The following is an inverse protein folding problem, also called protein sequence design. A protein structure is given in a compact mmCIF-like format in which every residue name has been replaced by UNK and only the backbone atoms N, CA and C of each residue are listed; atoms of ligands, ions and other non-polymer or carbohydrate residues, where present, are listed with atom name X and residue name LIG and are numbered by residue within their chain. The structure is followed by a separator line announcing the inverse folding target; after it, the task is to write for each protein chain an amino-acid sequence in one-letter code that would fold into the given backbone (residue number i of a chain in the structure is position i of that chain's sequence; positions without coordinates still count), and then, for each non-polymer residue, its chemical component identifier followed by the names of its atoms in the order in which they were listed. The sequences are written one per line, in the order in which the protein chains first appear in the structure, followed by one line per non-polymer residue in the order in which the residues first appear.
data_IF_162812713449
#
_entry.id   IF_162812713449
#
_cell.length_a   1.000
_cell.length_b   1.000
_cell.length_c   1.000
_cell.angle_alpha   90.00
_cell.angle_beta   90.00
_cell.angle_gamma   90.00
#
_symmetry.space_group_name_H-M   'P 1'
#
loop_
_entity.id
_entity.type
_entity.pdbx_description
1 polymer ?
#
# COMPACT_ATOMS: atom_id res chain seq x y z
N UNK A 1 -13.94 -50.74 57.68
CA UNK A 1 -13.43 -52.19 57.30
C UNK A 1 -13.25 -52.13 55.65
N UNK A 2 -11.95 -51.69 55.26
CA UNK A 2 -12.40 -51.24 53.54
C UNK A 2 -12.39 -52.51 53.18
N UNK A 3 -13.39 -52.08 51.53
CA UNK A 3 -13.14 -53.73 50.34
C UNK A 3 -12.12 -53.32 49.81
N UNK A 4 -11.06 -54.42 49.57
CA UNK A 4 -9.82 -55.23 49.32
C UNK A 4 -10.24 -54.12 47.52
N UNK A 5 -9.22 -53.64 46.64
CA UNK A 5 -8.53 -53.56 45.46
C UNK A 5 -8.85 -55.16 44.75
N UNK A 6 -9.21 -55.98 44.28
CA UNK A 6 -9.19 -56.27 42.83
C UNK A 6 -8.94 -55.92 41.83
N UNK A 7 -7.05 -55.97 41.69
CA UNK A 7 -6.71 -56.03 40.52
C UNK A 7 -7.14 -57.25 39.52
N UNK A 8 -8.02 -57.02 38.50
CA UNK A 8 -8.03 -58.03 37.40
C UNK A 8 -7.14 -57.31 36.32
N UNK A 9 -5.96 -57.58 35.57
CA UNK A 9 -5.14 -57.67 34.83
C UNK A 9 -5.97 -58.57 33.17
N UNK A 10 -6.42 -57.75 32.22
CA UNK A 10 -6.30 -58.33 31.17
C UNK A 10 -6.68 -57.19 30.14
N UNK A 11 -5.92 -56.53 29.67
CA UNK A 11 -5.60 -55.40 28.70
C UNK A 11 -5.45 -55.88 27.23
N UNK A 12 -7.14 -56.41 26.55
CA UNK A 12 -6.47 -56.61 25.11
C UNK A 12 -6.86 -55.37 24.60
N UNK A 13 -5.85 -55.10 24.16
CA UNK A 13 -5.52 -53.76 22.95
C UNK A 13 -6.11 -54.65 21.73
N UNK A 14 -7.06 -54.23 21.53
CA UNK A 14 -7.36 -53.93 19.98
C UNK A 14 -7.14 -53.01 19.78
N UNK A 15 -6.14 -52.45 19.05
CA UNK A 15 -6.14 -50.83 18.32
C UNK A 15 -6.88 -51.71 17.04
N UNK A 16 -8.06 -50.86 17.38
CA UNK A 16 -8.49 -50.68 16.03
C UNK A 16 -7.92 -49.25 15.33
N UNK A 17 -7.65 -49.55 14.03
CA UNK A 17 -7.11 -48.89 12.58
C UNK A 17 -8.12 -47.71 12.73
N UNK A 18 -7.74 -46.23 13.21
CA UNK A 18 -8.41 -45.13 13.28
C UNK A 18 -8.12 -45.03 11.58
N UNK A 19 -9.28 -45.87 10.71
CA UNK A 19 -9.83 -45.17 9.78
C UNK A 19 -10.13 -43.85 9.81
N UNK A 20 -9.26 -43.46 9.12
CA UNK A 20 -9.50 -41.61 8.65
C UNK A 20 -10.84 -40.89 8.79
N UNK A 21 -11.69 -41.20 10.40
CA UNK A 21 -13.13 -40.70 9.82
C UNK A 21 -13.34 -39.26 9.41
N UNK A 22 -14.24 -39.49 8.13
CA UNK A 22 -14.36 -38.33 7.25
C UNK A 22 -14.77 -37.50 8.74
N UNK A 23 -14.65 -36.16 8.12
CA UNK A 23 -15.00 -34.87 9.15
C UNK A 23 -16.10 -34.61 9.62
N UNK A 24 -17.25 -35.38 8.93
CA UNK A 24 -18.64 -35.31 8.87
C UNK A 24 -18.98 -36.73 10.41
N UNK A 25 -18.41 -38.01 10.53
CA UNK A 25 -18.38 -38.90 10.82
C UNK A 25 -17.59 -38.33 12.06
N UNK A 26 -16.62 -37.87 12.45
CA UNK A 26 -15.55 -37.08 13.42
C UNK A 26 -16.60 -35.97 14.67
N UNK A 27 -17.63 -35.57 13.85
CA UNK A 27 -18.24 -34.87 14.21
C UNK A 27 -19.68 -35.15 14.87
N UNK A 28 -20.15 -36.57 14.22
CA UNK A 28 -21.16 -37.04 14.75
C UNK A 28 -20.52 -38.08 15.91
N UNK A 29 -19.59 -38.57 15.82
CA UNK A 29 -19.13 -39.43 17.12
C UNK A 29 -18.50 -38.34 17.82
N UNK A 30 -18.02 -36.91 17.89
CA UNK A 30 -18.34 -36.09 19.04
C UNK A 30 -20.08 -36.00 20.02
N UNK A 31 -21.05 -35.76 18.63
CA UNK A 31 -21.96 -35.20 19.28
C UNK A 31 -22.90 -36.64 20.05
N UNK A 32 -22.27 -37.72 19.28
CA UNK A 32 -23.11 -39.05 20.47
C UNK A 32 -22.37 -39.01 21.62
N UNK A 33 -20.70 -39.28 21.79
CA UNK A 33 -20.11 -38.66 22.75
C UNK A 33 -20.78 -38.19 24.08
N UNK A 34 -20.94 -36.84 23.70
CA UNK A 34 -21.67 -35.44 24.54
C UNK A 34 -22.68 -36.20 25.08
N UNK A 35 -23.49 -36.82 23.73
CA UNK A 35 -24.98 -36.88 24.57
C UNK A 35 -24.71 -38.44 25.62
N UNK A 36 -23.64 -39.24 25.32
CA UNK A 36 -23.55 -40.49 26.21
C UNK A 36 -23.08 -40.12 27.05
N UNK A 37 -22.07 -38.64 27.21
CA UNK A 37 -21.43 -38.42 28.54
C UNK A 37 -22.82 -37.65 29.47
N UNK A 38 -24.01 -36.93 28.91
CA UNK A 38 -25.41 -36.45 29.65
C UNK A 38 -25.74 -37.32 30.07
N UNK A 39 -26.35 -38.46 29.43
CA UNK A 39 -27.01 -39.75 30.26
C UNK A 39 -26.20 -40.27 31.25
N UNK A 40 -24.80 -41.07 31.05
CA UNK A 40 -24.14 -41.07 31.83
C UNK A 40 -24.35 -40.26 33.47
N UNK A 41 -24.07 -38.72 33.20
CA UNK A 41 -23.94 -37.82 34.65
C UNK A 41 -25.85 -37.94 34.79
N UNK A 42 -26.78 -37.82 33.59
CA UNK A 42 -28.44 -38.34 34.15
C UNK A 42 -28.70 -39.55 35.54
N UNK A 43 -27.67 -40.29 34.76
CA UNK A 43 -27.91 -41.85 35.67
C UNK A 43 -27.21 -41.92 36.84
N UNK A 44 -26.15 -41.24 37.16
CA UNK A 44 -25.66 -41.05 38.40
C UNK A 44 -26.54 -40.17 39.29
N UNK A 45 -26.84 -39.43 38.83
CA UNK A 45 -28.15 -38.24 39.28
C UNK A 45 -29.11 -39.04 40.10
N UNK A 46 -29.74 -39.75 39.39
CA UNK A 46 -31.19 -40.69 39.07
C UNK A 46 -30.16 -41.28 40.98
N UNK A 47 -29.21 -42.24 40.56
CA UNK A 47 -28.88 -43.31 41.36
C UNK A 47 -28.26 -42.64 43.06
N UNK A 48 -27.78 -41.51 42.67
CA UNK A 48 -27.80 -40.76 44.08
C UNK A 48 -29.02 -40.35 44.82
N UNK A 49 -29.43 -40.07 43.83
CA UNK A 49 -31.44 -39.14 44.31
C UNK A 49 -32.15 -40.64 45.14
N UNK A 50 -32.08 -41.83 44.65
CA UNK A 50 -32.31 -43.32 45.47
C UNK A 50 -31.57 -43.71 46.36
N UNK A 51 -30.39 -43.43 46.26
CA UNK A 51 -29.72 -43.39 47.90
C UNK A 51 -30.35 -42.74 49.05
N UNK A 52 -30.30 -41.18 48.24
CA UNK A 52 -30.86 -40.05 49.15
C UNK A 52 -32.17 -41.06 49.80
N UNK A 53 -32.83 -41.31 49.09
CA UNK A 53 -34.45 -41.79 49.53
C UNK A 53 -34.40 -42.83 50.08
N UNK A 54 -33.15 -43.54 50.04
CA UNK A 54 -33.73 -45.29 50.73
C UNK A 54 -32.83 -44.29 52.09
N UNK A 55 -32.07 -43.82 52.67
CA UNK A 55 -31.45 -43.04 53.52
C UNK A 55 -32.56 -42.95 54.49
N UNK A 56 -33.22 -41.59 53.98
CA UNK A 56 -34.45 -40.55 54.40
C UNK A 56 -35.52 -41.56 54.96
N UNK A 57 -35.94 -42.93 54.12
CA UNK A 57 -36.96 -44.24 54.04
C UNK A 57 -35.85 -44.99 55.82
N UNK A 58 -35.23 -45.08 55.60
CA UNK A 58 -34.46 -46.18 57.26
C UNK A 58 -34.22 -45.11 58.14
N UNK A 59 -33.95 -44.04 58.01
CA UNK A 59 -34.66 -42.93 59.01
C UNK A 59 -35.48 -42.97 59.56
N UNK A 60 -37.03 -42.67 58.91
CA UNK A 60 -37.97 -42.57 59.36
C UNK A 60 -38.20 -44.17 60.44
N UNK A 61 -37.86 -44.71 59.74
CA UNK A 61 -37.94 -46.30 59.95
C UNK A 61 -37.71 -46.44 61.30
N UNK A 62 -36.51 -45.97 61.63
CA UNK A 62 -35.44 -45.74 62.73
C UNK A 62 -36.37 -45.25 63.56
N UNK A 63 -36.89 -44.17 63.58
CA UNK A 63 -37.44 -43.17 64.44
C UNK A 63 -38.83 -43.71 64.60
N UNK A 64 -39.53 -44.32 63.86
CA UNK A 64 -40.63 -44.84 63.99
C UNK A 64 -40.77 -45.63 65.43
N UNK A 65 -39.98 -46.83 65.14
CA UNK A 65 -39.60 -47.66 66.26
C UNK A 65 -38.95 -47.40 67.21
N UNK A 66 -38.67 -46.48 67.22
CA UNK A 66 -37.71 -45.20 68.41
C UNK A 66 -38.85 -44.64 69.03
N UNK A 67 -40.46 -44.15 68.64
CA UNK A 67 -41.05 -43.83 68.82
C UNK A 67 -42.38 -44.73 69.77
N UNK A 68 -42.49 -45.59 69.61
CA UNK A 68 -42.78 -47.06 69.79
C UNK A 68 -42.16 -47.65 70.65
N UNK A 69 -41.32 -47.47 71.19
CA UNK A 69 -40.45 -47.90 71.70
C UNK A 69 -40.65 -47.05 73.16
N UNK A 70 -40.89 -46.10 72.87
CA UNK A 70 -40.78 -44.94 74.02
C UNK A 70 -42.36 -44.77 74.69
N UNK A 71 -43.28 -44.56 73.62
CA UNK A 71 -44.49 -44.81 74.49
C UNK A 71 -45.37 -46.42 75.06
N UNK A 72 -44.49 -47.43 74.39
CA UNK A 72 -44.20 -48.72 75.44
C UNK A 72 -43.48 -48.67 76.72
N UNK A 73 -42.21 -47.80 77.05
CA UNK A 73 -41.89 -47.65 78.04
C UNK A 73 -42.62 -46.62 79.29
N UNK A 74 -43.66 -45.31 78.58
CA UNK A 74 -43.81 -45.02 79.13
C UNK A 74 -45.37 -45.19 79.49
N UNK A 75 -46.24 -46.15 78.52
CA UNK A 75 -46.99 -46.87 79.37
C UNK A 75 -47.17 -47.48 80.55
N UNK A 76 -46.00 -48.52 80.26
CA UNK A 76 -45.67 -49.44 81.46
C UNK A 76 -45.15 -48.36 82.72
N UNK A 77 -44.41 -47.01 82.60
CA UNK A 77 -44.36 -46.93 83.54
C UNK A 77 -45.73 -46.33 84.60
N UNK A 78 -47.12 -45.73 83.46
CA UNK A 78 -47.63 -44.86 83.67
C UNK A 78 -48.62 -46.38 84.48
N UNK A 79 -48.87 -47.70 83.96
CA UNK A 79 -49.18 -48.37 84.63
C UNK A 79 -48.33 -49.07 86.32
N UNK A 80 -47.31 -48.81 86.42
CA UNK A 80 -46.47 -48.69 87.83
C UNK A 80 -46.48 -47.23 88.84
N UNK A 81 -47.11 -46.71 88.18
CA UNK A 81 -47.69 -45.28 88.96
C UNK A 81 -48.98 -45.49 89.52
N UNK A 82 -50.18 -45.92 88.74
CA UNK A 82 -51.32 -46.69 88.83
C UNK A 82 -51.48 -47.25 90.23
N UNK A 83 -50.62 -48.19 90.57
CA UNK A 83 -50.73 -49.28 91.55
C UNK A 83 -49.94 -49.07 92.59
N UNK A 84 -49.42 -48.32 93.05
CA UNK A 84 -48.82 -47.76 94.40
C UNK A 84 -49.63 -46.62 94.91
N UNK A 85 -50.00 -45.55 94.57
CA UNK A 85 -50.40 -44.26 95.14
C UNK A 85 -52.16 -44.36 95.55
N UNK A 86 -52.44 -45.10 96.89
CA UNK A 86 -53.45 -44.82 97.61
C UNK A 86 -52.81 -43.93 98.77
N UNK A 87 -52.28 -43.00 97.86
CA UNK A 87 -51.20 -41.81 99.33
C UNK A 87 -52.74 -41.22 99.50
N UNK A 88 -52.94 -40.88 100.92
CA UNK A 88 -53.53 -40.30 101.69
C UNK A 88 -52.83 -38.63 101.24
N UNK A 89 -53.75 -38.15 100.23
CA UNK A 89 -53.18 -36.71 99.53
C UNK A 89 -53.80 -35.44 100.49
N UNK A 90 -52.76 -34.51 101.24
CA UNK A 90 -53.12 -33.68 102.08
C UNK A 90 -53.54 -32.54 101.13
N UNK A 91 -53.91 -31.55 101.93
CA UNK A 91 -54.90 -30.17 101.41
C UNK A 91 -53.66 -28.80 100.97
N UNK A 92 -52.09 -29.26 101.54
CA UNK A 92 -51.36 -28.55 101.07
C UNK A 92 -50.71 -28.65 99.70
N UNK A 93 -50.65 -30.15 99.81
CA UNK A 93 -50.02 -30.34 98.24
C UNK A 93 -51.42 -30.15 97.46
N UNK A 94 -52.39 -30.21 97.20
CA UNK A 94 -53.11 -29.83 96.35
C UNK A 94 -53.12 -28.35 96.18
N UNK A 95 -52.96 -27.87 96.99
CA UNK A 95 -53.06 -26.53 96.80
C UNK A 95 -51.57 -26.09 96.14
N UNK A 96 -50.17 -26.40 96.57
CA UNK A 96 -49.31 -26.56 95.56
C UNK A 96 -49.37 -27.15 94.49
N UNK A 97 -49.86 -28.13 94.34
CA UNK A 97 -50.26 -28.63 92.62
C UNK A 97 -50.85 -27.70 91.78
N UNK A 98 -51.89 -27.12 92.48
CA UNK A 98 -52.59 -25.91 91.98
C UNK A 98 -51.82 -24.53 91.34
N UNK A 99 -51.04 -24.33 92.26
CA UNK A 99 -50.45 -23.01 92.30
C UNK A 99 -49.17 -22.90 91.08
N UNK A 100 -48.58 -24.84 91.13
CA UNK A 100 -47.62 -25.28 90.04
C UNK A 100 -48.06 -24.92 89.02
N UNK A 101 -49.50 -25.82 88.54
CA UNK A 101 -49.93 -25.73 86.87
C UNK A 101 -50.94 -24.55 86.81
N UNK A 102 -50.78 -23.75 88.06
CA UNK A 102 -51.06 -22.52 87.50
C UNK A 102 -50.24 -21.55 86.70
N UNK A 103 -48.81 -21.38 87.54
CA UNK A 103 -47.77 -21.22 86.94
C UNK A 103 -47.53 -21.77 85.24
N UNK A 104 -47.52 -23.10 85.26
CA UNK A 104 -46.91 -23.79 83.91
C UNK A 104 -48.19 -23.09 82.98
N UNK A 105 -49.38 -23.18 83.15
CA UNK A 105 -50.45 -22.70 82.00
C UNK A 105 -49.99 -21.25 82.13
N UNK A 106 -49.60 -20.60 82.49
CA UNK A 106 -49.83 -19.33 82.86
C UNK A 106 -48.05 -19.10 81.72
N UNK A 107 -46.89 -19.82 82.12
CA UNK A 107 -45.92 -19.59 81.10
C UNK A 107 -46.21 -20.38 79.85
N UNK A 108 -47.05 -21.32 79.73
CA UNK A 108 -47.56 -21.74 78.32
C UNK A 108 -48.08 -20.60 77.80
N UNK A 109 -48.99 -20.43 78.07
CA UNK A 109 -50.13 -19.01 77.64
C UNK A 109 -49.14 -17.80 77.08
N UNK A 110 -47.64 -17.26 77.84
CA UNK A 110 -46.77 -17.06 77.37
C UNK A 110 -46.64 -16.79 76.35
N UNK A 111 -45.45 -18.04 76.06
CA UNK A 111 -44.54 -18.84 74.92
C UNK A 111 -45.86 -19.06 73.93
N UNK A 112 -46.96 -19.29 73.73
CA UNK A 112 -48.26 -19.31 72.92
C UNK A 112 -48.38 -17.95 72.20
N UNK A 113 -48.64 -16.98 72.81
CA UNK A 113 -48.91 -15.28 72.39
C UNK A 113 -47.32 -14.90 72.14
N UNK A 114 -46.42 -15.02 72.24
CA UNK A 114 -45.12 -14.90 71.85
C UNK A 114 -44.23 -15.52 70.35
N UNK A 115 -45.09 -17.19 70.18
CA UNK A 115 -45.03 -17.41 68.86
C UNK A 115 -45.97 -17.27 68.43
N UNK A 116 -47.14 -17.00 68.35
CA UNK A 116 -48.13 -15.66 67.56
C UNK A 116 -47.64 -14.99 67.24
N UNK A 117 -47.29 -13.90 67.91
CA UNK A 117 -46.35 -13.04 67.50
C UNK A 117 -45.43 -12.64 66.40
N UNK A 118 -44.53 -13.97 66.66
CA UNK A 118 -43.29 -13.93 65.70
C UNK A 118 -44.08 -14.98 64.23
N UNK A 119 -44.95 -15.72 64.33
CA UNK A 119 -45.78 -15.83 63.39
C UNK A 119 -46.47 -14.78 62.28
N UNK A 120 -46.84 -13.54 63.34
CA UNK A 120 -47.71 -12.62 62.51
C UNK A 120 -46.53 -11.49 62.01
N UNK A 121 -45.38 -11.76 62.60
CA UNK A 121 -44.44 -10.58 62.17
C UNK A 121 -43.07 -10.97 60.61
N UNK A 122 -43.26 -12.66 60.74
CA UNK A 122 -42.94 -13.53 59.78
C UNK A 122 -43.68 -13.35 58.96
N UNK A 123 -45.30 -13.69 59.01
CA UNK A 123 -45.95 -13.54 57.93
C UNK A 123 -46.04 -11.96 57.23
N UNK A 124 -45.66 -11.13 57.71
CA UNK A 124 -45.78 -9.56 57.35
C UNK A 124 -44.73 -9.61 56.23
N UNK A 125 -43.16 -9.81 57.02
CA UNK A 125 -42.04 -9.93 56.38
C UNK A 125 -42.28 -10.90 55.31
N UNK A 126 -42.79 -11.56 55.08
CA UNK A 126 -42.95 -12.82 53.81
C UNK A 126 -43.76 -12.13 52.90
N UNK A 127 -44.63 -11.47 53.24
CA UNK A 127 -45.70 -10.42 52.38
C UNK A 127 -44.88 -9.21 51.83
N UNK A 128 -44.08 -8.70 52.40
CA UNK A 128 -43.60 -7.62 52.03
C UNK A 128 -42.42 -8.20 51.12
N UNK A 129 -41.43 -9.33 51.13
CA UNK A 129 -40.80 -10.24 50.11
C UNK A 129 -40.98 -10.40 49.17
N UNK A 130 -42.58 -10.70 49.21
CA UNK A 130 -43.37 -11.47 47.78
C UNK A 130 -43.44 -10.75 47.25
N UNK A 131 -43.60 -9.25 47.71
CA UNK A 131 -44.23 -7.77 46.79
C UNK A 131 -42.51 -7.49 45.92
N UNK A 132 -41.82 -7.21 46.64
CA UNK A 132 -40.27 -7.34 46.59
C UNK A 132 -39.84 -7.61 45.12
N UNK A 133 -40.27 -9.19 45.45
CA UNK A 133 -39.95 -10.17 44.22
C UNK A 133 -40.67 -9.63 43.07
N UNK A 134 -41.84 -9.33 43.45
CA UNK A 134 -42.87 -8.91 42.08
C UNK A 134 -42.59 -8.13 41.33
N UNK A 135 -41.99 -6.73 42.27
CA UNK A 135 -41.53 -5.73 42.03
C UNK A 135 -40.33 -6.00 40.97
N UNK A 136 -39.29 -6.50 41.44
CA UNK A 136 -37.88 -6.98 40.94
C UNK A 136 -38.43 -7.93 39.20
N UNK A 137 -39.28 -8.64 39.22
CA UNK A 137 -39.97 -9.58 38.29
C UNK A 137 -40.23 -8.76 37.44
N UNK A 138 -41.04 -7.67 37.22
CA UNK A 138 -41.74 -6.76 36.48
C UNK A 138 -40.79 -5.73 35.83
N UNK A 139 -39.68 -5.53 36.99
CA UNK A 139 -38.82 -4.34 36.40
C UNK A 139 -37.87 -5.48 35.37
N UNK A 140 -37.42 -6.86 35.63
CA UNK A 140 -36.83 -7.91 34.82
C UNK A 140 -37.23 -7.61 33.19
N UNK A 141 -38.56 -7.77 33.61
CA UNK A 141 -39.00 -8.00 32.29
C UNK A 141 -39.16 -6.92 31.51
N UNK A 142 -39.73 -5.82 32.14
CA UNK A 142 -39.62 -4.55 30.98
C UNK A 142 -38.07 -4.57 30.63
N UNK A 143 -37.18 -4.15 31.55
CA UNK A 143 -36.08 -3.89 31.21
C UNK A 143 -35.29 -5.19 30.10
N UNK A 144 -35.67 -6.67 29.85
CA UNK A 144 -35.30 -7.51 29.23
C UNK A 144 -35.80 -7.00 28.14
N UNK A 145 -37.00 -6.90 27.88
CA UNK A 145 -37.57 -6.61 26.56
C UNK A 145 -37.33 -4.73 25.70
N UNK A 146 -36.47 -4.10 26.32
CA UNK A 146 -36.18 -2.83 26.32
C UNK A 146 -34.40 -3.44 25.60
N UNK A 147 -33.79 -4.44 26.58
CA UNK A 147 -32.87 -4.79 25.76
C UNK A 147 -32.61 -5.05 24.67
N UNK A 148 -33.59 -6.29 24.66
CA UNK A 148 -34.04 -7.50 23.34
C UNK A 148 -34.32 -5.83 22.18
N UNK A 149 -34.90 -5.45 22.35
CA UNK A 149 -35.29 -4.63 20.79
C UNK A 149 -34.10 -3.44 20.74
N UNK A 150 -33.53 -3.24 21.42
CA UNK A 150 -31.79 -2.78 21.74
C UNK A 150 -30.91 -3.29 20.85
N UNK A 151 -31.02 -4.42 21.31
CA UNK A 151 -29.90 -5.42 20.35
C UNK A 151 -30.38 -5.47 18.94
N UNK A 152 -31.74 -6.11 18.84
CA UNK A 152 -31.86 -6.06 17.70
C UNK A 152 -31.99 -4.99 16.82
N UNK A 153 -32.16 -3.13 17.30
CA UNK A 153 -31.66 -2.63 16.32
C UNK A 153 -30.50 -2.05 16.00
N UNK A 154 -29.73 -2.77 17.20
CA UNK A 154 -27.67 -2.62 17.04
C UNK A 154 -27.32 -3.59 15.59
N UNK A 155 -28.05 -5.01 16.05
CA UNK A 155 -27.82 -5.81 14.93
C UNK A 155 -27.98 -5.25 13.62
N UNK A 156 -29.71 -4.75 12.97
CA UNK A 156 -30.04 -4.46 12.00
C UNK A 156 -29.07 -3.11 11.42
N UNK A 157 -28.57 -2.31 12.40
CA UNK A 157 -27.14 -1.21 12.02
C UNK A 157 -25.93 -1.78 11.88
N UNK A 158 -25.92 -2.79 12.17
CA UNK A 158 -24.59 -3.58 12.08
C UNK A 158 -24.43 -4.23 10.66
N UNK A 159 -25.47 -4.56 10.32
CA UNK A 159 -26.05 -5.13 8.40
C UNK A 159 -25.83 -4.45 8.17
N UNK A 160 -26.48 -2.93 8.05
CA UNK A 160 -26.81 -2.18 7.26
C UNK A 160 -25.46 -1.15 7.30
N UNK A 161 -24.52 -0.83 7.81
CA UNK A 161 -23.55 -1.10 7.99
C UNK A 161 -22.22 -1.85 7.37
N UNK A 162 -22.46 -2.73 7.38
CA UNK A 162 -21.54 -3.60 6.82
C UNK A 162 -21.49 -3.82 4.65
N UNK A 163 -23.17 -3.94 4.39
CA UNK A 163 -23.70 -3.35 3.53
C UNK A 163 -22.61 -2.56 2.80
N UNK A 164 -22.97 -1.16 3.43
CA UNK A 164 -22.35 0.03 2.45
C UNK A 164 -21.10 -0.15 2.70
N UNK A 165 -20.52 -0.55 3.65
CA UNK A 165 -19.01 -0.46 3.64
C UNK A 165 -18.99 -2.10 2.52
N UNK A 166 -19.32 -2.95 1.92
CA UNK A 166 -19.03 -3.80 0.70
C UNK A 166 -19.81 -3.08 -0.38
N UNK A 167 -20.69 -2.22 -0.34
CA UNK A 167 -20.89 -1.45 -1.64
C UNK A 167 -19.65 -0.34 -1.97
N UNK A 168 -19.52 0.66 -0.95
CA UNK A 168 -18.51 1.32 -1.07
C UNK A 168 -17.47 0.41 -1.51
N UNK A 169 -16.33 -0.58 -1.20
CA UNK A 169 -15.71 -1.43 -1.70
C UNK A 169 -16.03 -1.43 -3.23
N UNK A 170 -17.01 -2.23 -3.55
CA UNK A 170 -17.61 -2.30 -4.86
C UNK A 170 -17.44 -1.33 -5.72
N UNK A 171 -17.49 -0.03 -5.25
CA UNK A 171 -17.79 1.02 -5.98
C UNK A 171 -15.91 1.51 -6.45
N UNK A 172 -15.30 1.41 -5.24
CA UNK A 172 -14.16 2.07 -5.12
C UNK A 172 -12.95 1.24 -6.76
N UNK A 173 -13.37 -0.36 -6.11
CA UNK A 173 -12.62 -0.92 -6.56
C UNK A 173 -12.92 -1.31 -8.55
N UNK A 174 -14.92 -1.15 -8.63
CA UNK A 174 -14.99 -0.62 -10.32
C UNK A 174 -14.44 0.93 -10.23
N UNK A 175 -14.28 1.78 -9.69
CA UNK A 175 -13.51 3.07 -10.15
C UNK A 175 -12.09 2.97 -10.63
N UNK A 176 -11.35 2.20 -9.53
CA UNK A 176 -9.83 1.83 -9.49
C UNK A 176 -9.58 1.43 -10.77
N UNK A 177 -10.53 0.82 -10.97
CA UNK A 177 -10.54 -0.64 -12.37
C UNK A 177 -10.54 0.24 -13.28
N UNK A 178 -11.87 1.42 -13.81
CA UNK A 178 -11.78 2.26 -14.51
C UNK A 178 -10.60 3.04 -15.02
N UNK A 179 -10.30 3.09 -13.74
CA UNK A 179 -9.03 4.65 -14.05
C UNK A 179 -7.77 3.81 -14.68
N UNK A 180 -7.57 2.41 -13.75
CA UNK A 180 -6.33 1.86 -14.75
C UNK A 180 -6.73 1.89 -16.04
N UNK A 181 -7.48 1.19 -16.33
CA UNK A 181 -7.96 1.41 -17.55
C UNK A 181 -7.85 2.57 -18.63
N UNK A 182 -8.54 3.29 -18.15
CA UNK A 182 -8.23 4.66 -18.69
C UNK A 182 -6.69 5.31 -18.83
N UNK A 183 -5.82 5.03 -17.99
CA UNK A 183 -4.75 5.78 -17.71
C UNK A 183 -3.93 4.57 -19.25
N UNK A 184 -4.20 3.38 -19.13
CA UNK A 184 -3.89 2.81 -19.69
C UNK A 184 -3.77 2.83 -21.45
N UNK A 185 -5.54 3.01 -22.00
CA UNK A 185 -5.85 3.38 -23.38
C UNK A 185 -4.97 4.90 -23.76
N UNK A 186 -4.89 5.71 -22.13
CA UNK A 186 -4.38 6.91 -22.56
C UNK A 186 -2.78 7.19 -23.19
N UNK A 187 -2.35 5.94 -22.07
CA UNK A 187 -0.90 5.63 -22.80
C UNK A 187 -0.71 5.04 -24.06
N UNK A 188 -1.47 3.96 -24.16
CA UNK A 188 -1.23 3.48 -26.05
C UNK A 188 -1.69 4.33 -26.83
N UNK A 189 -2.96 5.19 -26.41
CA UNK A 189 -2.80 6.53 -27.23
C UNK A 189 -1.59 7.36 -27.56
N UNK A 190 -1.01 7.79 -26.32
CA UNK A 190 0.16 9.27 -26.44
C UNK A 190 1.08 8.35 -27.16
N UNK A 191 1.70 6.86 -26.46
CA UNK A 191 2.69 5.99 -27.31
C UNK A 191 2.43 5.80 -28.67
N UNK A 192 0.93 5.72 -29.45
CA UNK A 192 0.96 5.75 -31.07
C UNK A 192 1.09 6.99 -31.74
N UNK A 193 0.64 8.10 -30.97
CA UNK A 193 1.15 10.03 -31.13
C UNK A 193 2.36 10.12 -31.18
N UNK A 194 3.40 9.32 -30.35
CA UNK A 194 4.59 9.77 -30.56
C UNK A 194 5.56 9.18 -31.78
N UNK A 195 5.06 7.59 -31.61
CA UNK A 195 5.44 6.70 -33.18
C UNK A 195 4.85 7.80 -34.41
N UNK A 196 3.83 7.52 -34.85
CA UNK A 196 3.50 8.75 -35.91
C UNK A 196 4.14 10.24 -35.83
N UNK A 197 4.25 10.53 -34.65
CA UNK A 197 5.40 11.56 -34.69
C UNK A 197 6.92 11.87 -34.80
N UNK A 198 7.21 10.90 -34.20
CA UNK A 198 8.48 10.32 -35.08
C UNK A 198 8.55 9.25 -36.24
N UNK A 199 7.89 9.40 -36.74
CA UNK A 199 8.00 8.59 -38.35
C UNK A 199 7.87 9.89 -39.20
N UNK A 200 6.34 10.59 -39.07
CA UNK A 200 6.45 12.10 -39.18
C UNK A 200 7.45 13.38 -39.74
N UNK A 201 8.59 13.27 -38.76
CA UNK A 201 9.66 14.20 -38.42
C UNK A 201 11.08 13.01 -39.34
N UNK A 202 10.87 11.87 -39.44
CA UNK A 202 11.82 11.34 -40.23
C UNK A 202 11.57 11.79 -41.59
N UNK A 203 10.48 10.81 -42.23
CA UNK A 203 9.95 11.21 -43.14
C UNK A 203 10.09 13.02 -43.92
N UNK A 204 10.12 13.92 -42.70
CA UNK A 204 10.34 15.28 -43.56
C UNK A 204 11.86 15.27 -43.62
N UNK A 205 12.54 14.76 -42.73
CA UNK A 205 14.00 14.87 -42.59
C UNK A 205 14.60 14.54 -44.03
N UNK A 206 14.13 13.15 -44.32
CA UNK A 206 14.42 12.52 -45.51
C UNK A 206 13.71 13.04 -47.09
N UNK A 207 12.65 14.09 -46.94
CA UNK A 207 12.07 14.61 -48.23
C UNK A 207 13.16 15.67 -48.25
N UNK A 208 13.41 16.49 -47.37
CA UNK A 208 14.48 17.42 -47.02
C UNK A 208 15.61 17.00 -47.69
N UNK A 209 16.68 16.08 -47.35
CA UNK A 209 17.74 16.12 -47.59
C UNK A 209 17.52 15.37 -48.71
N UNK A 210 17.12 14.69 -49.61
CA UNK A 210 16.17 13.96 -50.90
C UNK A 210 15.96 15.17 -51.96
N UNK A 211 15.68 16.20 -51.32
CA UNK A 211 15.33 17.38 -52.30
C UNK A 211 16.68 18.31 -52.31
N UNK A 212 17.47 18.21 -51.33
CA UNK A 212 18.88 19.28 -51.46
C UNK A 212 19.47 18.09 -52.48
N UNK A 213 19.56 16.74 -52.40
CA UNK A 213 20.31 15.62 -53.08
C UNK A 213 19.37 15.97 -54.81
N UNK A 214 18.55 16.13 -54.52
CA UNK A 214 18.18 16.47 -56.29
C UNK A 214 18.66 17.84 -56.94
N UNK A 215 18.52 18.68 -55.88
CA UNK A 215 18.91 19.96 -56.12
C UNK A 215 20.56 20.02 -56.92
N UNK A 216 21.17 19.37 -55.70
CA UNK A 216 22.78 19.21 -56.16
C UNK A 216 22.86 18.46 -57.60
N UNK A 217 22.05 17.14 -57.76
CA UNK A 217 22.60 17.06 -58.78
C UNK A 217 21.98 17.41 -59.87
N UNK A 218 21.01 18.34 -59.76
CA UNK A 218 20.41 19.08 -61.20
C UNK A 218 21.79 19.90 -61.28
N UNK A 219 22.30 20.89 -59.90
CA UNK A 219 23.21 21.76 -60.29
C UNK A 219 24.47 21.19 -61.09
N UNK A 220 24.75 19.65 -60.39
CA UNK A 220 26.02 18.94 -61.03
C UNK A 220 25.95 18.76 -62.67
N UNK A 221 24.48 18.53 -63.20
CA UNK A 221 24.39 18.47 -64.46
C UNK A 221 24.33 19.66 -65.00
N UNK A 222 24.22 20.55 -64.73
CA UNK A 222 24.28 22.47 -65.41
C UNK A 222 25.76 22.03 -65.41
N UNK A 223 26.72 22.30 -63.97
CA UNK A 223 28.46 22.42 -64.45
C UNK A 223 28.85 21.49 -65.08
N UNK A 224 28.54 19.92 -65.14
CA UNK A 224 28.65 19.35 -66.26
C UNK A 224 28.58 19.62 -67.94
N UNK A 225 27.78 20.37 -68.06
CA UNK A 225 27.09 20.76 -69.44
C UNK A 225 27.93 21.84 -69.77
N UNK A 226 28.31 22.71 -68.98
CA UNK A 226 29.48 23.98 -69.10
C UNK A 226 30.71 23.71 -69.40
N UNK A 227 31.23 22.32 -68.27
CA UNK A 227 32.48 21.85 -68.34
C UNK A 227 32.78 21.00 -69.99
N UNK A 228 31.52 20.51 -70.12
CA UNK A 228 31.72 19.74 -71.81
C UNK A 228 31.93 20.48 -72.81
N UNK A 229 31.14 21.91 -72.92
CA UNK A 229 31.05 23.12 -73.87
C UNK A 229 32.12 23.81 -73.56
N UNK A 230 33.17 23.99 -72.28
CA UNK A 230 34.68 24.45 -72.42
C UNK A 230 35.62 23.54 -72.98
N UNK A 231 35.45 22.05 -72.63
CA UNK A 231 36.35 20.86 -73.23
C UNK A 231 36.08 21.13 -74.89
N UNK A 232 34.97 21.11 -75.35
CA UNK A 232 34.91 21.37 -76.77
C UNK A 232 35.56 23.09 -77.29
N UNK A 233 35.54 23.71 -76.62
CA UNK A 233 36.07 24.89 -77.00
C UNK A 233 37.96 24.97 -77.22
N UNK A 234 38.07 24.43 -76.20
CA UNK A 234 39.74 24.14 -75.86
C UNK A 234 40.07 23.04 -76.58
N UNK A 235 39.19 21.76 -77.38
CA UNK A 235 39.42 21.43 -78.28
C UNK A 235 39.61 21.71 -79.88
N UNK A 236 38.56 22.91 -80.02
CA UNK A 236 38.72 23.52 -81.42
C UNK A 236 39.81 24.69 -81.27
N UNK A 237 39.88 25.28 -80.19
CA UNK A 237 41.21 26.15 -80.15
C UNK A 237 42.68 25.19 -80.46
N UNK A 238 42.95 23.95 -79.97
CA UNK A 238 43.90 22.81 -79.97
C UNK A 238 44.17 23.18 -81.57
N UNK A 239 42.75 22.76 -82.25
CA UNK A 239 42.69 21.90 -83.77
C UNK A 239 43.22 23.17 -84.55
N UNK A 240 42.36 24.71 -84.25
CA UNK A 240 42.87 25.89 -85.07
C UNK A 240 44.89 26.24 -84.34
N UNK A 241 44.85 25.77 -83.63
CA UNK A 241 46.54 26.62 -83.35
C UNK A 241 47.37 25.20 -84.04
N UNK A 242 46.93 23.94 -83.89
CA UNK A 242 47.23 22.93 -84.96
C UNK A 242 47.33 23.23 -86.30
N UNK A 243 46.38 23.82 -86.44
CA UNK A 243 46.30 23.63 -88.18
C UNK A 243 47.36 24.93 -88.27
N UNK A 244 47.47 25.72 -87.66
CA UNK A 244 48.43 27.31 -87.94
C UNK A 244 49.24 26.70 -87.91
N UNK A 245 49.76 25.73 -87.25
CA UNK A 245 51.27 25.24 -86.25
C UNK A 245 51.72 24.82 -88.16
N UNK A 246 50.48 23.81 -88.49
CA UNK A 246 51.08 23.29 -89.82
C UNK A 246 51.09 24.55 -91.18
N UNK A 247 50.36 25.45 -91.26
CA UNK A 247 50.58 26.74 -91.75
C UNK A 247 52.16 27.05 -92.00
N UNK A 248 52.60 27.67 -90.19
CA UNK A 248 53.61 28.18 -90.09
C UNK A 248 54.82 27.10 -90.50
N UNK A 249 54.43 25.67 -90.31
CA UNK A 249 55.54 24.65 -90.77
C UNK A 249 55.80 24.77 -92.49
N UNK A 250 54.73 24.56 -93.00
CA UNK A 250 54.64 25.34 -94.34
C UNK A 250 55.15 26.05 -95.05
N UNK A 251 54.85 27.22 -94.16
CA UNK A 251 55.68 28.44 -94.63
C UNK A 251 57.24 28.47 -94.74
N UNK A 252 57.57 28.01 -92.98
CA UNK A 252 58.48 27.89 -93.05
C UNK A 252 59.55 26.87 -93.80
N UNK A 253 58.57 25.70 -94.29
CA UNK A 253 59.15 25.00 -95.47
C UNK A 253 59.23 25.58 -96.81
N UNK A 254 58.43 26.44 -97.46
CA UNK A 254 57.98 27.05 -98.66
C UNK A 254 59.58 28.12 -98.49
N UNK A 255 59.49 28.95 -97.31
CA UNK A 255 60.50 30.38 -97.08
C UNK A 255 61.88 29.44 -96.75
N UNK A 256 62.26 28.43 -96.80
CA UNK A 256 63.67 27.44 -96.67
C UNK A 256 63.79 27.47 -98.35
N UNK A 257 62.63 26.65 -99.11
CA UNK A 257 62.80 26.54 -100.54
C UNK A 257 64.02 27.05 -101.08
N UNK A 258 63.53 28.33 -100.87
CA UNK A 258 64.13 29.11 -101.80
C UNK A 258 65.66 29.59 -101.15
N UNK A 259 66.08 29.52 -99.71
CA UNK A 259 67.05 29.34 -99.22
C UNK A 259 68.09 28.17 -99.60
N UNK A 260 67.49 26.96 -99.76
CA UNK A 260 68.50 25.59 -100.13
C UNK A 260 68.30 26.01 -101.86
N UNK A 261 67.65 26.87 -102.32
CA UNK A 261 68.14 26.88 -103.72
C UNK A 261 68.67 28.33 -104.36
N UNK A 262 69.57 28.98 -103.30
CA UNK A 262 70.55 29.70 -103.85
C UNK A 262 71.57 28.44 -104.35
N UNK A 263 72.18 28.69 -105.54
CA UNK A 263 73.85 28.34 -105.85
C UNK A 263 74.21 28.91 -104.99
N UNK A 264 75.14 28.77 -104.53
CA UNK A 264 76.78 29.00 -103.70
C UNK A 264 77.47 29.22 -104.73
N UNK A 265 77.40 29.87 -105.49
CA UNK A 265 78.78 30.76 -106.34
C UNK A 265 79.54 31.40 -105.88
N UNK A 266 80.42 30.35 -105.18
CA UNK A 266 81.77 30.70 -104.88
C UNK A 266 82.41 31.58 -105.69
N UNK A 267 83.50 32.19 -105.70
CA UNK A 267 84.19 33.16 -106.36
C UNK A 267 84.44 34.75 -106.03
N UNK A 268 85.46 34.91 -105.59
CA UNK A 268 86.56 36.11 -105.83
C UNK A 268 86.50 36.81 -103.94
N UNK A 269 86.62 35.89 -102.99
CA UNK A 269 87.69 36.95 -101.87
C UNK A 269 89.47 36.75 -102.43
N UNK A 270 89.41 38.32 -102.75
CA UNK A 270 90.90 38.56 -102.68
C UNK A 270 90.78 39.36 -101.79
N UNK A 271 91.54 38.53 -100.64
CA UNK A 271 92.20 39.15 -99.64
C UNK A 271 93.23 40.08 -99.74
N UNK A 272 93.49 41.49 -100.08
CA UNK A 272 94.50 42.75 -100.10
C UNK A 272 94.91 42.79 -98.68
N UNK A 273 95.68 42.87 -98.58
CA UNK A 273 96.21 43.74 -97.21
C UNK A 273 95.74 44.86 -97.60
N UNK A 274 94.88 45.48 -96.27
CA UNK A 274 94.61 46.59 -95.95
C UNK A 274 93.26 46.41 -94.77
N UNK A 275 93.42 45.79 -93.89
CA UNK A 275 92.71 46.04 -92.50
C UNK A 275 92.66 47.59 -92.58
N UNK A 276 91.26 47.74 -92.44
CA UNK A 276 90.61 49.01 -91.28
C UNK A 276 89.12 48.04 -90.67
N UNK A 277 89.70 47.63 -89.94
CA UNK A 277 88.49 46.81 -89.09
C UNK A 277 87.85 47.97 -87.80
N UNK A 278 87.42 48.83 -88.38
CA UNK A 278 86.55 49.66 -87.60
C UNK A 278 85.92 50.94 -88.26
N UNK A 279 84.31 50.02 -88.57
CA UNK A 279 83.47 50.73 -88.65
C UNK A 279 82.55 49.87 -89.68
N UNK A 280 81.51 49.29 -89.28
CA UNK A 280 80.28 48.77 -89.77
C UNK A 280 79.17 48.59 -88.59
N UNK A 281 78.79 49.53 -88.02
CA UNK A 281 77.72 49.99 -87.08
C UNK A 281 76.53 49.41 -87.85
N UNK A 282 76.34 48.27 -88.36
CA UNK A 282 75.20 47.74 -88.76
C UNK A 282 74.09 46.39 -88.18
N UNK A 283 74.91 46.21 -86.84
CA UNK A 283 73.95 44.93 -85.93
C UNK A 283 74.29 45.39 -84.53
N UNK A 284 73.25 46.53 -84.52
CA UNK A 284 72.90 46.98 -82.75
C UNK A 284 71.93 47.70 -83.08
N UNK A 285 70.66 46.84 -82.67
CA UNK A 285 69.12 46.76 -81.71
C UNK A 285 69.42 45.97 -81.38
N UNK A 286 69.81 46.62 -80.15
CA UNK A 286 69.55 46.36 -78.04
C UNK A 286 68.02 45.13 -78.03
N UNK A 287 68.52 44.12 -77.84
CA UNK A 287 67.64 43.39 -77.07
C UNK A 287 67.23 43.65 -75.65
N UNK A 288 66.12 44.50 -75.23
CA UNK A 288 65.68 44.54 -73.97
C UNK A 288 65.86 43.52 -73.28
N UNK A 289 67.04 43.47 -72.63
CA UNK A 289 67.35 42.37 -71.19
C UNK A 289 65.88 42.01 -70.01
N UNK A 290 64.56 43.01 -70.63
CA UNK A 290 63.39 42.69 -69.32
C UNK A 290 62.43 42.32 -70.29
N UNK A 291 62.60 41.72 -71.16
CA UNK A 291 61.45 40.72 -71.60
C UNK A 291 60.77 39.70 -70.65
N UNK A 292 61.84 39.01 -70.00
CA UNK A 292 62.02 37.42 -69.54
C UNK A 292 62.54 37.68 -68.36
N UNK A 293 61.89 38.32 -67.29
CA UNK A 293 61.90 38.29 -65.85
C UNK A 293 60.87 37.77 -65.31
N UNK A 294 60.55 36.68 -65.96
CA UNK A 294 59.45 35.77 -64.83
C UNK A 294 60.16 35.43 -63.71
N UNK A 295 59.86 36.25 -62.74
CA UNK A 295 60.70 35.48 -61.40
C UNK A 295 60.04 36.60 -60.39
N UNK A 296 58.45 37.39 -60.81
CA UNK A 296 57.48 38.05 -59.84
C UNK A 296 56.05 37.65 -59.37
N UNK A 297 55.51 36.82 -60.15
CA UNK A 297 54.10 36.17 -59.60
C UNK A 297 53.57 34.66 -59.71
N UNK A 298 55.06 34.35 -58.70
CA UNK A 298 54.18 33.00 -58.14
C UNK A 298 54.52 33.92 -56.47
N UNK A 299 54.36 34.90 -55.67
CA UNK A 299 53.91 34.82 -54.68
C UNK A 299 52.65 35.63 -54.81
N UNK A 300 51.42 35.57 -55.25
CA UNK A 300 50.13 35.45 -55.40
C UNK A 300 49.32 34.38 -55.29
N UNK A 301 49.72 33.39 -55.52
CA UNK A 301 49.06 32.30 -55.00
C UNK A 301 49.26 31.02 -54.12
N UNK A 302 49.75 31.58 -52.83
CA UNK A 302 49.87 31.03 -51.74
C UNK A 302 49.20 31.62 -50.77
N UNK A 303 47.94 32.43 -50.55
CA UNK A 303 47.41 33.26 -49.36
C UNK A 303 46.22 32.80 -49.68
N UNK A 304 45.32 32.18 -50.29
CA UNK A 304 43.76 32.09 -50.16
C UNK A 304 43.56 30.17 -49.65
N UNK A 305 44.38 29.79 -48.68
CA UNK A 305 44.08 28.42 -48.46
C UNK A 305 44.36 28.25 -46.73
N UNK A 306 44.24 29.81 -46.42
CA UNK A 306 44.00 30.31 -44.64
C UNK A 306 42.98 31.05 -44.35
N UNK A 307 42.24 31.38 -45.02
CA UNK A 307 40.85 32.45 -44.76
C UNK A 307 39.53 31.37 -44.87
N UNK A 308 39.47 30.27 -44.40
CA UNK A 308 38.14 29.43 -44.68
C UNK A 308 37.72 28.90 -43.39
N UNK A 309 38.12 29.50 -42.29
CA UNK A 309 37.48 29.22 -41.17
C UNK A 309 36.78 30.22 -40.42
N UNK A 310 36.31 31.60 -41.25
CA UNK A 310 35.45 32.55 -40.95
C UNK A 310 34.18 32.59 -41.45
N UNK A 311 33.76 31.64 -41.91
CA UNK A 311 32.32 31.64 -42.86
C UNK A 311 31.20 31.12 -42.60
N UNK A 312 31.43 30.23 -41.43
CA UNK A 312 30.64 29.22 -40.37
C UNK A 312 29.95 30.04 -39.22
N UNK A 313 30.50 31.55 -39.33
CA UNK A 313 29.83 32.63 -38.57
C UNK A 313 28.75 33.17 -38.49
N UNK A 314 28.09 33.09 -40.18
CA UNK A 314 26.70 34.62 -40.49
C UNK A 314 26.07 33.61 -40.94
N UNK A 315 25.45 32.45 -40.96
CA UNK A 315 24.52 31.35 -40.88
C UNK A 315 23.95 31.36 -39.84
N UNK A 316 23.91 32.33 -38.59
CA UNK A 316 23.38 31.94 -37.41
C UNK A 316 22.87 32.69 -36.79
N UNK A 317 22.96 34.10 -37.37
CA UNK A 317 21.94 35.23 -37.55
C UNK A 317 20.99 35.63 -38.16
N UNK A 318 20.01 34.97 -38.12
CA UNK A 318 18.37 35.10 -38.48
C UNK A 318 17.30 33.43 -38.79
N UNK A 319 17.33 33.09 -37.18
CA UNK A 319 16.47 32.50 -37.11
C UNK A 319 14.98 33.67 -36.02
N UNK A 320 13.89 33.61 -36.11
CA UNK A 320 12.88 34.43 -35.31
C UNK A 320 13.12 33.71 -33.83
N UNK A 321 13.02 34.77 -32.85
CA UNK A 321 13.31 34.85 -31.56
C UNK A 321 12.08 34.48 -30.62
N UNK A 322 11.58 33.54 -31.29
CA UNK A 322 10.28 32.84 -30.58
C UNK A 322 10.54 31.59 -30.05
N UNK A 323 11.28 30.80 -29.94
CA UNK A 323 11.72 29.55 -29.67
C UNK A 323 12.68 29.45 -28.50
N UNK A 324 13.17 30.37 -27.96
CA UNK A 324 14.22 30.22 -26.74
C UNK A 324 13.82 30.56 -25.59
N UNK A 325 12.80 31.02 -25.11
CA UNK A 325 11.66 31.40 -24.07
C UNK A 325 12.04 30.19 -23.37
N UNK A 326 11.53 29.16 -24.22
CA UNK A 326 10.98 27.57 -23.64
C UNK A 326 11.66 26.09 -23.29
N UNK A 327 13.04 26.28 -23.13
CA UNK A 327 14.16 25.81 -23.04
C UNK A 327 14.81 26.35 -21.89
N UNK A 328 15.10 27.63 -21.19
CA UNK A 328 15.46 27.83 -19.87
C UNK A 328 14.11 27.43 -18.85
N UNK A 329 13.11 27.48 -18.89
CA UNK A 329 11.88 27.10 -18.22
C UNK A 329 12.07 25.84 -17.65
N UNK A 330 12.62 24.97 -18.72
CA UNK A 330 12.75 23.20 -18.26
C UNK A 330 14.05 22.99 -17.87
N UNK A 331 14.72 23.72 -17.98
CA UNK A 331 16.47 22.86 -17.41
C UNK A 331 16.34 23.33 -15.91
N UNK A 332 15.40 24.27 -15.59
CA UNK A 332 15.98 25.37 -14.32
C UNK A 332 14.74 24.76 -12.62
N UNK A 333 14.44 23.44 -13.11
CA UNK A 333 13.27 22.78 -12.56
C UNK A 333 13.79 21.32 -12.13
N UNK A 334 15.05 21.13 -12.26
CA UNK A 334 15.53 20.01 -12.27
C UNK A 334 17.33 19.87 -12.22
N UNK A 335 17.55 20.26 -11.20
CA UNK A 335 18.72 20.43 -10.39
C UNK A 335 18.93 21.50 -8.96
N UNK A 336 19.29 20.93 -7.77
CA UNK A 336 19.59 21.47 -6.43
C UNK A 336 17.98 21.43 -5.74
N UNK A 337 18.12 20.98 -4.71
CA UNK A 337 18.86 20.42 -3.32
C UNK A 337 18.90 18.95 -3.32
N UNK A 338 20.17 18.67 -3.55
CA UNK A 338 20.35 17.50 -2.40
C UNK A 338 20.56 18.28 -0.83
N UNK A 339 19.54 17.99 0.31
CA UNK A 339 19.76 18.14 1.53
C UNK A 339 20.35 16.84 2.13
N UNK A 340 21.65 17.08 2.40
CA UNK A 340 22.47 16.07 3.70
C UNK A 340 21.37 15.45 4.77
N UNK A 341 21.55 14.37 5.08
CA UNK A 341 21.35 13.61 6.19
C UNK A 341 21.72 14.25 7.32
N UNK A 342 21.00 15.06 7.91
CA UNK A 342 21.43 15.10 9.56
C UNK A 342 20.82 16.44 9.98
N UNK A 343 19.64 16.48 10.65
CA UNK A 343 19.17 17.83 11.53
C UNK A 343 17.55 17.77 11.30
N UNK A 344 17.70 17.06 12.51
CA UNK A 344 15.86 17.27 13.06
C UNK A 344 15.99 18.90 13.43
N UNK A 345 15.02 19.85 13.25
CA UNK A 345 14.14 20.63 14.34
C UNK A 345 12.76 20.49 14.37
N UNK A 346 12.63 20.07 16.19
CA UNK A 346 11.54 19.95 16.00
C UNK A 346 10.93 21.42 16.39
N UNK A 347 10.07 21.48 15.49
CA UNK A 347 9.28 22.98 15.29
C UNK A 347 7.94 22.62 15.51
N UNK A 348 7.10 22.49 16.68
CA UNK A 348 5.57 21.84 16.51
C UNK A 348 4.72 23.19 16.65
N UNK A 349 4.16 22.93 14.90
CA UNK A 349 3.65 24.47 14.80
C UNK A 349 1.93 24.34 15.14
N UNK A 350 1.69 25.34 15.86
CA UNK A 350 0.45 25.76 16.38
C UNK A 350 -0.52 25.52 15.32
N UNK A 351 -2.00 25.40 15.66
CA UNK A 351 -3.27 24.89 15.32
C UNK A 351 -3.98 26.04 14.73
N UNK A 352 -3.19 27.24 14.50
CA UNK A 352 -3.81 27.98 14.19
C UNK A 352 -3.12 28.40 12.45
N UNK A 353 -2.05 27.71 12.31
CA UNK A 353 -1.39 27.59 11.16
C UNK A 353 -1.43 26.74 10.36
N UNK A 354 -2.68 25.48 10.71
CA UNK A 354 -2.66 24.35 10.13
C UNK A 354 -3.95 25.22 9.14
N UNK A 355 -5.21 25.57 9.55
CA UNK A 355 -6.52 26.46 9.39
C UNK A 355 -5.86 26.90 7.81
N UNK A 356 -5.15 27.90 7.99
CA UNK A 356 -4.41 28.86 6.90
C UNK A 356 -4.01 28.08 5.39
N UNK A 357 -3.46 26.65 5.79
CA UNK A 357 -3.17 26.01 4.46
C UNK A 357 -3.72 25.94 3.42
N UNK A 358 -3.68 25.83 2.40
CA UNK A 358 -4.55 25.66 1.22
C UNK A 358 -4.81 23.98 1.14
N UNK A 359 -5.28 23.55 0.02
CA UNK A 359 -5.70 21.66 -0.05
C UNK A 359 -4.36 20.75 -0.05
N UNK A 360 -3.36 21.26 -1.14
CA UNK A 360 -2.23 21.11 -1.64
C UNK A 360 -1.26 20.85 -0.68
N UNK A 361 -0.85 21.87 0.22
CA UNK A 361 0.07 22.17 1.32
C UNK A 361 -0.58 20.74 2.57
N UNK A 362 -1.61 21.17 2.90
CA UNK A 362 -2.18 20.41 3.46
C UNK A 362 -1.90 18.74 3.63
N UNK A 363 -2.04 18.43 1.97
CA UNK A 363 -1.31 17.36 1.43
C UNK A 363 -0.14 17.02 1.57
N UNK A 364 0.69 17.78 1.14
CA UNK A 364 2.33 17.80 1.81
C UNK A 364 2.60 17.31 3.34
N UNK A 365 2.24 17.97 4.35
CA UNK A 365 2.13 18.29 5.52
C UNK A 365 2.02 16.59 5.99
N UNK A 366 0.30 15.67 5.26
CA UNK A 366 0.09 14.10 5.87
C UNK A 366 1.41 13.59 4.91
N UNK A 367 2.11 13.67 3.82
CA UNK A 367 3.20 12.90 3.07
C UNK A 367 4.18 12.74 4.08
N UNK A 368 4.95 14.41 4.50
CA UNK A 368 5.65 14.38 5.33
C UNK A 368 5.62 13.67 6.68
N UNK A 369 4.64 13.03 7.05
CA UNK A 369 4.22 12.13 8.33
C UNK A 369 4.30 12.75 9.50
N UNK A 370 4.12 14.44 9.76
CA UNK A 370 4.43 14.89 10.76
C UNK A 370 2.75 14.66 11.63
N UNK A 371 3.11 13.84 13.14
CA UNK A 371 1.71 13.25 13.68
C UNK A 371 0.47 14.57 14.10
N UNK A 372 -0.13 14.75 13.44
CA UNK A 372 -1.29 15.70 13.56
C UNK A 372 -2.22 14.62 14.29
N UNK A 373 -2.40 14.86 15.89
CA UNK A 373 -3.28 14.72 17.05
C UNK A 373 -5.00 15.49 16.26
N UNK A 374 -5.51 14.64 15.80
CA UNK A 374 -6.76 15.00 16.11
C UNK A 374 -8.02 14.40 16.28
N UNK A 375 -9.00 14.64 17.25
CA UNK A 375 -9.59 13.95 18.33
C UNK A 375 -9.45 13.85 19.48
N UNK A 376 -9.32 15.06 20.25
CA UNK A 376 -9.64 15.08 21.77
C UNK A 376 -10.71 16.52 21.76
N UNK A 377 -12.49 16.49 21.87
CA UNK A 377 -12.99 17.39 21.82
C UNK A 377 -14.14 16.82 22.38
N UNK A 378 -13.79 16.04 23.92
CA UNK A 378 -14.90 15.34 24.35
C UNK A 378 -15.05 16.27 25.85
N UNK A 379 -16.33 17.21 25.83
CA UNK A 379 -17.03 17.86 26.73
C UNK A 379 -17.12 16.78 27.79
N UNK A 380 -15.93 16.15 28.76
CA UNK A 380 -15.56 15.61 29.48
C UNK A 380 -16.09 16.76 31.08
N UNK A 381 -17.29 16.84 31.26
CA UNK A 381 -18.12 17.21 32.63
C UNK A 381 -19.62 16.56 32.89
N UNK A 382 -20.31 15.64 32.54
CA UNK A 382 -21.15 15.07 32.95
C UNK A 382 -21.56 14.25 34.20
N UNK A 383 -22.24 14.64 35.00
CA UNK A 383 -22.62 13.42 36.15
C UNK A 383 -22.42 12.06 35.61
N UNK A 384 -22.67 11.76 34.63
CA UNK A 384 -22.24 10.27 34.59
C UNK A 384 -20.98 9.48 34.21
N UNK A 385 -20.39 10.64 34.23
CA UNK A 385 -18.60 9.80 34.55
C UNK A 385 -18.37 9.57 36.23
N UNK A 386 -18.86 10.87 36.47
CA UNK A 386 -18.86 10.50 38.16
C UNK A 386 -19.86 9.00 38.52
N UNK A 387 -20.56 8.41 38.03
CA UNK A 387 -21.10 7.68 38.22
C UNK A 387 -20.39 6.49 37.78
N UNK A 388 -20.30 6.42 36.46
CA UNK A 388 -19.18 5.42 35.75
C UNK A 388 -18.04 5.36 36.66
N UNK A 389 -17.55 6.20 37.15
CA UNK A 389 -15.63 5.51 38.56
C UNK A 389 -16.93 5.38 39.74
N UNK A 390 -17.37 5.66 39.76
CA UNK A 390 -18.16 4.89 41.35
C UNK A 390 -18.68 3.86 41.45
N UNK A 391 -18.42 3.05 40.49
CA UNK A 391 -19.53 2.01 40.21
C UNK A 391 -18.43 0.56 39.47
N UNK A 392 -17.50 0.99 38.94
CA UNK A 392 -16.60 0.06 38.11
C UNK A 392 -14.68 0.92 38.32
N UNK A 393 -14.29 0.47 39.11
CA UNK A 393 -12.77 1.33 39.47
C UNK A 393 -11.34 0.36 38.42
N UNK A 394 -12.18 -0.91 38.28
CA UNK A 394 -10.64 -1.50 37.45
C UNK A 394 -10.65 -1.79 36.06
N UNK A 395 -11.84 -0.90 35.41
CA UNK A 395 -11.81 -1.09 33.81
C UNK A 395 -10.54 -0.02 32.95
N UNK A 396 -9.79 0.50 33.74
CA UNK A 396 -8.38 0.89 33.16
C UNK A 396 -6.98 -0.45 33.39
N UNK A 397 -7.70 -1.30 33.70
CA UNK A 397 -6.80 -2.50 33.94
C UNK A 397 -7.23 -3.81 33.00
N UNK A 398 -8.29 -3.59 32.09
CA UNK A 398 -8.27 -4.82 30.96
C UNK A 398 -7.44 -4.99 29.71
N UNK A 399 -7.03 -6.10 29.48
CA UNK A 399 -5.39 -6.10 28.75
C UNK A 399 -5.59 -6.45 27.50
N UNK A 400 -5.80 -5.42 26.93
CA UNK A 400 -5.44 -5.55 25.14
C UNK A 400 -4.02 -4.52 24.75
N UNK A 401 -3.02 -5.31 26.00
CA UNK A 401 -1.39 -4.44 25.38
C UNK A 401 -0.93 -4.87 24.45
N UNK A 402 -0.39 -3.34 23.64
CA UNK A 402 0.00 -3.58 22.37
C UNK A 402 0.95 -4.61 22.02
N UNK A 403 1.32 -5.47 22.62
CA UNK A 403 1.84 -6.72 22.33
C UNK A 403 1.58 -7.82 21.98
N UNK A 404 0.02 -7.65 21.91
CA UNK A 404 -0.74 -8.91 21.63
C UNK A 404 -1.16 -8.36 19.99
N UNK A 405 -1.56 -7.18 19.63
CA UNK A 405 -1.80 -6.80 18.41
C UNK A 405 -0.30 -6.92 17.31
N UNK A 406 0.62 -6.67 18.05
CA UNK A 406 1.95 -6.77 17.03
C UNK A 406 2.58 -8.34 16.88
N UNK A 407 2.10 -9.06 17.66
CA UNK A 407 2.20 -10.67 17.91
C UNK A 407 1.39 -11.37 16.78
N UNK A 408 0.06 -10.69 16.60
CA UNK A 408 -1.33 -10.97 15.74
C UNK A 408 -0.61 -10.37 14.05
N UNK A 409 -0.18 -9.31 13.67
CA UNK A 409 0.48 -8.37 12.77
C UNK A 409 1.83 -9.30 12.14
N UNK A 410 2.60 -9.69 12.89
CA UNK A 410 3.84 -10.53 12.47
C UNK A 410 3.44 -11.81 12.05
N UNK A 411 2.43 -12.64 12.35
CA UNK A 411 1.68 -14.36 11.98
C UNK A 411 1.12 -13.30 10.49
N UNK A 412 0.70 -12.52 9.57
CA UNK A 412 0.61 -12.21 8.64
C UNK A 412 0.77 -11.17 7.35
N UNK A 413 2.18 -11.48 8.29
CA UNK A 413 3.23 -10.19 7.00
C UNK A 413 3.68 -11.13 5.45
#
# INVERSE_FOLDING_TARGET
MAPKKRRNQNAVKHSTKIEKLTPKEAILDYQIGNLRNLISRLKFKQETLKNMLKEKVDILTSLKLQEEAILKENSSKLMEISVDDEALVSSDDTKNYMLETWKIRNSEETEVMKIQEEIETTQRLVKDVNLELKNWHTYSEVTKKLNETRIQMLEMEYVNMKQRFESMMGYLTKEENQNELGIQTDIERSSENIKNSVVDKAVNILNKSLSQQMFQNNWLKVEKKILDEKIERISHEIEDLQKENITAAQDVFSCNLPHILIPLSFGDIQVTEKDDLRKSTVLDLKLDQNMFSTKKDLENYKQDENKNEGSLQMMQENLPSTYQSNVKQVLHKFNGEMFSPNKLPSQIIDIEHLAALGPLEKKACYLQGIPSKFDRQNDFSSPEFRAHLKFNPELDNWPVNRDMLSKYLSRYS
#
